data_IF_517231529310
#
_entry.id   IF_517231529310
#
_cell.length_a   1.000
_cell.length_b   1.000
_cell.length_c   1.000
_cell.angle_alpha   90.00
_cell.angle_beta   90.00
_cell.angle_gamma   90.00
#
_symmetry.space_group_name_H-M   'P 1'
#
loop_
_entity.id
_entity.type
_entity.pdbx_description
1 polymer ?
#
# COMPACT_ATOMS: atom_id res chain seq x y z
N UNK A 1 29.72 -37.04 14.26
CA UNK A 1 29.38 -37.55 13.45
C UNK A 1 28.22 -38.54 13.37
N UNK A 2 27.05 -37.76 13.07
CA UNK A 2 26.07 -39.13 11.94
C UNK A 2 26.24 -40.85 12.22
N UNK A 3 25.16 -41.13 11.87
CA UNK A 3 24.06 -41.15 11.09
C UNK A 3 22.77 -41.99 11.63
N UNK A 4 21.50 -41.41 11.08
CA UNK A 4 20.65 -42.46 10.83
C UNK A 4 19.75 -43.43 11.54
N UNK A 5 18.62 -43.20 11.73
CA UNK A 5 17.55 -44.12 10.60
C UNK A 5 17.17 -44.72 9.97
N UNK A 6 16.43 -45.63 10.21
CA UNK A 6 15.65 -46.87 9.76
C UNK A 6 14.36 -46.31 10.04
N UNK A 7 13.29 -46.58 8.75
CA UNK A 7 12.08 -46.79 8.38
C UNK A 7 11.98 -48.18 8.32
N UNK A 8 10.68 -48.90 8.21
CA UNK A 8 9.61 -49.66 7.68
C UNK A 8 8.89 -50.29 8.84
N UNK A 9 7.33 -49.70 8.21
CA UNK A 9 6.49 -50.37 7.13
C UNK A 9 6.22 -51.82 7.41
N UNK A 10 5.10 -51.95 7.61
CA UNK A 10 4.30 -53.34 7.51
C UNK A 10 4.39 -54.37 8.25
N UNK A 11 3.50 -54.49 9.22
CA UNK A 11 2.65 -56.29 9.56
C UNK A 11 0.51 -55.99 9.28
N UNK A 12 0.46 -56.71 8.57
CA UNK A 12 -0.74 -57.07 8.48
C UNK A 12 -0.71 -58.60 9.01
N UNK A 13 -2.03 -58.45 10.30
CA UNK A 13 -1.55 -59.19 11.00
C UNK A 13 -3.75 -59.92 11.28
N UNK A 14 -3.88 -60.62 10.56
CA UNK A 14 -5.11 -61.55 10.70
C UNK A 14 -4.84 -62.26 11.62
N UNK A 15 -5.61 -62.20 13.36
CA UNK A 15 -5.76 -63.54 14.21
C UNK A 15 -7.40 -63.39 14.51
N UNK A 16 -7.98 -64.31 14.30
CA UNK A 16 -9.19 -65.20 14.38
C UNK A 16 -8.98 -65.72 15.52
N UNK A 17 -10.17 -65.69 16.73
CA UNK A 17 -10.39 -66.10 17.92
C UNK A 17 -10.80 -65.50 19.08
N UNK A 18 -11.79 -65.59 19.40
CA UNK A 18 -12.08 -64.99 20.84
C UNK A 18 -13.24 -64.00 21.27
N UNK A 19 -14.67 -64.46 21.51
CA UNK A 19 -15.85 -63.53 22.00
C UNK A 19 -15.21 -62.57 22.72
N UNK A 20 -15.82 -61.62 22.65
CA UNK A 20 -15.47 -60.02 23.36
C UNK A 20 -15.59 -58.71 22.28
N UNK A 21 -16.70 -58.65 21.62
CA UNK A 21 -17.44 -57.89 20.83
C UNK A 21 -17.30 -56.47 21.76
N UNK A 22 -16.18 -55.92 21.98
CA UNK A 22 -16.18 -54.18 21.59
C UNK A 22 -16.34 -53.62 20.51
N UNK A 23 -17.69 -53.53 20.12
CA UNK A 23 -18.01 -52.90 19.33
C UNK A 23 -18.01 -51.38 19.72
N UNK A 24 -16.12 -51.22 19.01
CA UNK A 24 -16.04 -49.68 18.31
C UNK A 24 -17.00 -49.55 17.20
N UNK A 25 -18.18 -49.25 18.12
CA UNK A 25 -19.10 -48.58 16.94
C UNK A 25 -18.56 -47.52 16.24
N UNK A 26 -17.85 -47.89 14.73
CA UNK A 26 -17.83 -46.81 13.98
C UNK A 26 -18.32 -45.44 14.08
N UNK A 27 -18.01 -44.81 14.45
CA UNK A 27 -19.02 -43.43 15.07
C UNK A 27 -18.77 -42.81 13.47
N UNK A 28 -20.23 -42.64 12.51
CA UNK A 28 -19.54 -42.17 11.30
C UNK A 28 -19.04 -40.83 11.30
N UNK A 29 -18.29 -39.63 10.78
CA UNK A 29 -17.60 -38.83 11.04
C UNK A 29 -18.85 -37.80 10.25
N UNK A 30 -19.25 -37.30 10.98
CA UNK A 30 -20.28 -36.42 11.63
C UNK A 30 -19.63 -35.00 10.94
N UNK A 31 -20.09 -34.67 9.61
CA UNK A 31 -19.82 -33.04 9.09
C UNK A 31 -20.32 -32.00 8.96
N UNK A 32 -19.93 -30.92 9.60
CA UNK A 32 -20.86 -29.73 9.86
C UNK A 32 -21.52 -29.15 8.10
N UNK A 33 -22.21 -28.68 8.09
CA UNK A 33 -22.82 -27.67 7.37
C UNK A 33 -22.79 -26.74 6.84
N UNK A 34 -22.60 -25.39 6.10
CA UNK A 34 -22.84 -24.22 5.93
C UNK A 34 -24.26 -23.61 6.37
N UNK A 35 -24.50 -22.72 7.46
CA UNK A 35 -25.49 -22.05 7.42
C UNK A 35 -25.75 -20.77 7.29
N UNK A 36 -24.37 -19.91 7.13
CA UNK A 36 -24.41 -18.57 6.59
C UNK A 36 -23.04 -18.32 5.94
N UNK A 37 -23.50 -17.37 4.75
CA UNK A 37 -22.23 -16.77 4.16
C UNK A 37 -22.53 -15.34 3.60
N UNK A 38 -21.20 -14.93 3.93
CA UNK A 38 -21.44 -13.30 3.34
C UNK A 38 -21.55 -12.91 1.77
N UNK A 39 -21.82 -12.42 1.23
CA UNK A 39 -21.48 -11.81 0.19
C UNK A 39 -19.86 -12.44 -1.16
N UNK A 40 -19.83 -12.92 -2.20
CA UNK A 40 -18.53 -13.33 -2.49
C UNK A 40 -18.21 -11.94 -3.08
N UNK A 41 -16.83 -11.82 -3.06
CA UNK A 41 -16.14 -10.77 -3.33
C UNK A 41 -15.19 -11.43 -5.03
N UNK A 42 -14.95 -10.79 -5.98
CA UNK A 42 -14.02 -10.76 -6.97
C UNK A 42 -12.92 -10.62 -6.55
N UNK A 43 -12.62 -9.41 -5.62
CA UNK A 43 -11.63 -8.51 -4.98
C UNK A 43 -11.88 -8.15 -3.98
N UNK A 44 -10.86 -7.86 -2.94
CA UNK A 44 -11.11 -6.92 -1.91
C UNK A 44 -9.51 -5.92 -1.32
N UNK A 45 -10.43 -5.01 -0.60
CA UNK A 45 -8.87 -4.38 0.14
C UNK A 45 -8.48 -4.51 1.57
N UNK A 46 -9.48 -5.92 1.86
CA UNK A 46 -9.14 -6.36 3.35
C UNK A 46 -8.22 -7.61 2.87
N UNK A 47 -7.00 -7.17 3.76
CA UNK A 47 -5.46 -8.77 3.46
C UNK A 47 -5.64 -9.13 4.93
N UNK A 48 -5.62 -10.26 4.64
CA UNK A 48 -5.02 -11.30 5.87
C UNK A 48 -3.47 -11.59 5.29
N UNK A 49 -2.42 -12.19 6.20
CA UNK A 49 -1.32 -13.04 6.42
C UNK A 49 -1.87 -14.83 7.51
N UNK A 50 -1.01 -15.21 7.00
CA UNK A 50 -1.61 -17.12 8.09
C UNK A 50 -0.49 -16.93 9.04
N UNK A 51 -1.17 -17.26 9.87
CA UNK A 51 -0.96 -17.76 11.78
C UNK A 51 -0.16 -19.32 11.43
N UNK A 52 -0.42 -20.47 10.47
CA UNK A 52 0.45 -21.50 10.14
C UNK A 52 -0.25 -22.32 11.23
N UNK A 53 -1.57 -22.23 11.89
CA UNK A 53 -2.36 -22.55 13.05
C UNK A 53 -3.26 -23.96 11.81
N UNK A 54 -3.69 -23.47 10.73
CA UNK A 54 -4.55 -24.34 10.26
C UNK A 54 -4.11 -24.39 8.60
N UNK A 55 -5.06 -25.48 7.72
CA UNK A 55 -4.37 -25.35 6.76
C UNK A 55 -5.55 -24.77 5.70
N UNK A 56 -5.12 -24.51 4.23
CA UNK A 56 -6.30 -23.92 3.27
C UNK A 56 -6.54 -25.28 2.76
N UNK A 57 -8.15 -25.58 2.39
CA UNK A 57 -8.84 -26.30 1.43
C UNK A 57 -9.61 -25.83 0.58
N UNK A 58 -9.73 -26.53 0.11
CA UNK A 58 -11.00 -26.20 -1.20
C UNK A 58 -12.35 -25.79 -1.23
N UNK A 59 -13.07 -26.37 0.03
CA UNK A 59 -13.91 -25.79 0.59
C UNK A 59 -13.49 -25.66 2.05
N UNK A 60 -15.38 -25.44 2.56
CA UNK A 60 -15.00 -24.80 4.34
C UNK A 60 -14.38 -27.04 4.58
N UNK A 61 -13.24 -26.11 5.78
CA UNK A 61 -12.42 -27.46 5.63
C UNK A 61 -13.62 -29.09 6.43
N UNK A 62 -14.36 -28.41 7.21
CA UNK A 62 -15.32 -29.60 7.91
C UNK A 62 -16.14 -30.30 7.20
N UNK A 63 -16.36 -29.76 5.70
CA UNK A 63 -17.77 -30.59 5.10
C UNK A 63 -16.75 -31.85 4.72
N UNK A 64 -17.93 -32.35 4.30
CA UNK A 64 -17.33 -33.61 3.54
C UNK A 64 -17.12 -33.62 2.00
N UNK A 65 -16.09 -34.03 1.97
CA UNK A 65 -14.92 -34.09 0.61
C UNK A 65 -14.01 -32.73 0.65
N UNK A 66 -14.00 -32.35 1.49
CA UNK A 66 -12.69 -30.67 1.92
C UNK A 66 -11.42 -31.74 1.78
N UNK A 67 -10.54 -31.10 0.90
CA UNK A 67 -9.28 -31.64 0.44
C UNK A 67 -8.22 -30.14 0.64
N UNK A 68 -7.37 -30.50 1.09
CA UNK A 68 -6.03 -29.23 1.49
C UNK A 68 -5.60 -28.98 0.45
N UNK A 69 -5.39 -27.51 0.07
CA UNK A 69 -5.18 -26.94 -1.29
C UNK A 69 -3.83 -26.60 -1.10
N UNK A 70 -3.19 -26.36 0.78
CA UNK A 70 -2.07 -25.88 1.05
C UNK A 70 -1.90 -26.25 2.40
N UNK A 71 -1.23 -26.90 3.10
CA UNK A 71 -0.32 -27.28 4.48
C UNK A 71 -0.35 -26.20 5.05
N UNK A 72 -0.28 -26.31 6.81
CA UNK A 72 0.23 -25.80 7.75
C UNK A 72 1.22 -25.01 7.51
N UNK A 73 2.55 -25.78 6.81
CA UNK A 73 3.80 -25.62 6.70
C UNK A 73 4.24 -24.62 5.29
N UNK A 74 3.29 -24.97 4.08
CA UNK A 74 3.39 -24.35 3.18
C UNK A 74 2.89 -23.18 3.37
N UNK A 75 2.21 -22.76 4.03
CA UNK A 75 1.23 -21.33 4.27
C UNK A 75 1.98 -20.39 5.12
N UNK A 76 3.19 -21.09 6.60
CA UNK A 76 4.08 -20.85 7.26
C UNK A 76 5.06 -19.90 5.84
N UNK A 77 5.62 -20.45 5.11
CA UNK A 77 6.29 -20.02 3.93
C UNK A 77 5.34 -18.70 2.90
N UNK A 78 4.43 -18.97 2.92
CA UNK A 78 3.73 -17.67 2.72
C UNK A 78 3.58 -16.15 3.48
N UNK A 79 3.32 -17.05 4.79
CA UNK A 79 3.54 -16.02 5.66
C UNK A 79 4.65 -15.05 5.68
N UNK A 80 5.70 -16.17 5.58
CA UNK A 80 6.95 -14.98 5.75
C UNK A 80 7.68 -15.17 4.08
N UNK A 81 7.08 -14.69 3.52
CA UNK A 81 7.06 -14.55 1.77
C UNK A 81 7.31 -12.96 1.69
N UNK A 82 8.69 -12.45 1.26
CA UNK A 82 9.18 -11.71 0.74
C UNK A 82 8.27 -10.33 -0.71
N UNK A 83 7.78 -11.86 -1.31
CA UNK A 83 6.70 -11.58 -2.39
C UNK A 83 5.67 -10.85 -2.40
N UNK A 84 5.13 -8.99 -2.80
CA UNK A 84 3.86 -8.56 -2.50
C UNK A 84 2.76 -9.92 -3.17
N UNK A 85 2.70 -10.27 -4.02
CA UNK A 85 1.65 -11.05 -4.74
C UNK A 85 1.56 -12.30 -3.59
N UNK A 86 2.37 -12.31 -2.63
CA UNK A 86 2.01 -13.54 -1.79
C UNK A 86 1.33 -13.08 -0.41
N UNK A 87 0.70 -12.10 -0.45
CA UNK A 87 0.20 -11.34 0.55
C UNK A 87 -1.76 -12.08 -0.25
N UNK A 88 -2.47 -12.37 0.91
CA UNK A 88 -4.16 -12.79 0.59
C UNK A 88 -5.04 -11.78 0.74
N UNK A 89 -5.80 -11.96 0.00
CA UNK A 89 -7.39 -11.02 0.59
C UNK A 89 -8.58 -11.81 0.73
N UNK A 90 -9.60 -10.75 1.68
CA UNK A 90 -10.45 -11.93 1.56
C UNK A 90 -11.72 -11.71 0.49
N UNK A 91 -12.33 -13.00 0.36
CA UNK A 91 -13.23 -12.38 -0.07
C UNK A 91 -14.78 -13.41 -0.23
N UNK A 92 -14.60 -13.42 0.92
CA UNK A 92 -16.10 -14.23 1.37
C UNK A 92 -15.81 -14.96 2.31
N UNK A 93 -17.11 -15.27 3.36
CA UNK A 93 -16.87 -15.41 4.89
C UNK A 93 -18.15 -16.58 5.07
N UNK A 94 -17.89 -17.66 5.91
CA UNK A 94 -18.67 -18.93 6.19
C UNK A 94 -18.98 -19.47 7.23
N UNK A 95 -19.92 -19.21 7.63
CA UNK A 95 -20.37 -19.81 9.10
C UNK A 95 -21.07 -20.99 8.84
N UNK A 96 -20.22 -21.90 10.01
CA UNK A 96 -21.36 -23.57 10.36
C UNK A 96 -21.93 -23.85 10.99
N UNK A 97 -22.82 -24.60 11.22
CA UNK A 97 -23.38 -25.06 12.18
C UNK A 97 -23.28 -25.58 13.33
N UNK A 98 -21.41 -25.64 13.12
CA UNK A 98 -20.96 -25.92 14.66
C UNK A 98 -20.31 -24.49 15.18
N UNK A 99 -20.59 -23.34 14.39
CA UNK A 99 -20.43 -21.71 14.89
C UNK A 99 -18.65 -21.69 14.50
N UNK A 100 -17.98 -22.65 13.69
CA UNK A 100 -16.63 -22.36 13.05
C UNK A 100 -16.97 -21.34 11.81
N UNK A 101 -16.39 -20.24 11.96
CA UNK A 101 -16.33 -19.54 10.29
C UNK A 101 -15.06 -19.64 9.72
N UNK A 102 -15.07 -19.57 8.66
CA UNK A 102 -14.30 -19.77 7.27
C UNK A 102 -13.99 -18.51 6.66
N UNK A 103 -12.76 -18.63 6.70
CA UNK A 103 -12.31 -17.32 5.07
C UNK A 103 -12.36 -18.06 3.85
N UNK A 104 -12.76 -17.76 2.70
CA UNK A 104 -12.21 -17.46 1.63
C UNK A 104 -11.26 -16.71 0.98
N UNK A 105 -9.81 -16.99 0.65
CA UNK A 105 -9.23 -15.73 0.26
C UNK A 105 -8.29 -16.38 -0.87
N UNK A 106 -7.48 -15.74 -1.54
CA UNK A 106 -6.74 -15.64 -2.95
C UNK A 106 -5.57 -14.44 -2.49
N UNK A 107 -4.89 -15.24 -3.13
CA UNK A 107 -3.26 -14.74 -3.55
C UNK A 107 -3.80 -13.15 -4.49
N UNK A 108 -2.78 -12.32 -4.35
CA UNK A 108 -3.72 -10.73 -5.00
C UNK A 108 -3.34 -11.35 -6.54
N UNK A 109 -2.21 -12.32 -7.17
CA UNK A 109 -2.06 -13.09 -7.72
C UNK A 109 -2.85 -14.17 -8.38
N UNK A 110 -3.89 -13.75 -7.96
CA UNK A 110 -4.92 -15.32 -7.71
C UNK A 110 -4.41 -16.46 -7.95
N UNK A 111 -3.37 -16.93 -7.85
CA UNK A 111 -2.57 -18.01 -8.11
C UNK A 111 -2.63 -19.49 -6.61
N UNK A 112 -3.46 -18.95 -5.68
CA UNK A 112 -3.81 -19.77 -4.65
C UNK A 112 -4.66 -19.15 -3.93
N UNK A 113 -6.07 -20.42 -4.35
CA UNK A 113 -7.02 -19.63 -3.67
C UNK A 113 -7.68 -20.72 -2.39
N UNK A 114 -8.63 -20.49 -1.54
CA UNK A 114 -8.95 -21.32 -0.82
C UNK A 114 -10.10 -21.24 0.69
N UNK A 115 -10.73 -22.01 1.78
CA UNK A 115 -11.05 -21.57 2.24
C UNK A 115 -10.15 -21.93 3.52
N UNK A 116 -10.07 -21.16 4.50
CA UNK A 116 -9.14 -21.10 6.37
C UNK A 116 -9.85 -20.85 7.17
N UNK A 117 -10.19 -21.87 7.98
CA UNK A 117 -10.31 -22.16 9.46
C UNK A 117 -10.15 -20.05 10.09
N UNK A 118 -10.88 -19.84 10.36
CA UNK A 118 -11.15 -17.93 11.25
C UNK A 118 -10.90 -17.99 12.63
N UNK A 119 -11.68 -18.82 13.00
CA UNK A 119 -12.41 -18.73 14.64
C UNK A 119 -13.69 -19.48 15.07
N UNK A 120 -14.20 -19.49 16.22
CA UNK A 120 -15.46 -19.62 16.17
C UNK A 120 -16.00 -17.73 16.56
N UNK A 121 -17.58 -18.12 16.01
CA UNK A 121 -18.21 -17.04 17.15
C UNK A 121 -19.32 -17.07 18.13
N UNK A 122 -19.13 -16.40 18.85
CA UNK A 122 -20.22 -16.13 19.30
C UNK A 122 -21.19 -14.77 19.47
N UNK A 123 -20.47 -14.08 18.98
CA UNK A 123 -20.60 -12.93 18.62
C UNK A 123 -20.79 -12.61 17.09
N UNK A 124 -21.49 -12.05 16.06
CA UNK A 124 -21.84 -11.82 14.98
C UNK A 124 -21.42 -10.37 14.19
N UNK A 125 -20.97 -9.98 15.03
CA UNK A 125 -20.35 -8.64 14.67
C UNK A 125 -19.18 -8.58 14.08
N UNK A 126 -19.37 -7.94 12.60
CA UNK A 126 -19.01 -7.77 11.71
C UNK A 126 -17.45 -7.55 11.71
N UNK A 127 -16.22 -8.62 12.09
CA UNK A 127 -15.23 -8.93 11.68
C UNK A 127 -14.76 -10.58 11.04
N UNK A 128 -13.94 -9.77 9.85
CA UNK A 128 -13.01 -10.73 9.28
C UNK A 128 -12.49 -11.49 9.65
N UNK A 129 -11.58 -11.16 10.56
CA UNK A 129 -10.36 -12.02 10.98
C UNK A 129 -10.63 -11.82 13.26
N UNK A 130 -11.21 -13.17 13.66
CA UNK A 130 -11.61 -13.59 14.59
C UNK A 130 -10.23 -13.64 15.73
N UNK A 131 -9.81 -12.43 17.01
CA UNK A 131 -9.61 -12.57 17.74
C UNK A 131 -10.07 -12.88 19.46
N UNK A 132 -8.52 -14.24 19.77
CA UNK A 132 -9.02 -14.15 21.24
C UNK A 132 -8.91 -13.10 22.60
N UNK A 133 -8.65 -11.90 21.97
CA UNK A 133 -8.71 -10.86 23.31
C UNK A 133 -8.64 -9.73 22.48
N UNK A 134 -9.19 -8.52 23.27
CA UNK A 134 -9.55 -7.14 22.23
C UNK A 134 -8.70 -6.46 22.06
N UNK A 135 -7.47 -7.03 22.23
CA UNK A 135 -6.26 -6.04 21.73
C UNK A 135 -5.59 -6.70 20.44
N UNK A 136 -6.24 -7.60 19.84
CA UNK A 136 -5.89 -8.29 18.38
C UNK A 136 -4.89 -8.87 18.14
N UNK A 137 -4.38 -9.46 19.09
CA UNK A 137 -2.52 -9.65 19.56
C UNK A 137 -2.78 -11.53 19.30
N UNK A 138 -4.04 -12.06 19.33
CA UNK A 138 -4.32 -14.07 19.58
C UNK A 138 -5.12 -13.99 18.47
N UNK A 139 -5.07 -14.26 17.47
CA UNK A 139 -5.39 -14.59 16.29
C UNK A 139 -6.45 -16.34 16.89
N UNK A 140 -7.41 -16.32 16.33
CA UNK A 140 -8.40 -17.43 17.13
C UNK A 140 -8.30 -18.65 15.95
N UNK A 141 -8.23 -17.97 15.12
CA UNK A 141 -7.90 -19.10 13.39
C UNK A 141 -6.16 -18.89 12.91
N UNK A 142 -6.74 -19.24 11.40
CA UNK A 142 -5.48 -19.60 10.91
C UNK A 142 -5.02 -18.39 10.05
N UNK A 143 -5.38 -17.24 10.06
CA UNK A 143 -5.13 -15.76 9.58
C UNK A 143 -5.30 -14.77 10.52
N UNK A 144 -4.55 -13.68 10.56
CA UNK A 144 -4.49 -12.33 10.79
C UNK A 144 -4.56 -11.37 9.83
N UNK A 145 -5.34 -9.88 10.55
CA UNK A 145 -5.31 -8.80 9.84
C UNK A 145 -3.70 -8.43 9.27
N UNK A 146 -3.57 -7.79 7.65
CA UNK A 146 -2.30 -7.51 7.35
C UNK A 146 -2.35 -6.10 6.69
N UNK A 147 -1.55 -5.37 6.72
CA UNK A 147 -1.16 -4.05 6.09
C UNK A 147 -0.52 -4.19 4.92
N UNK A 148 -0.38 -3.71 3.74
CA UNK A 148 0.45 -4.21 2.30
C UNK A 148 1.75 -3.19 2.40
N UNK A 149 1.46 -1.60 3.24
CA UNK A 149 1.63 -0.54 3.13
C UNK A 149 2.26 -0.07 5.27
N UNK A 150 3.65 0.27 5.38
CA UNK A 150 3.59 0.86 6.44
C UNK A 150 3.97 2.38 6.32
N UNK A 151 3.68 3.46 7.21
CA UNK A 151 3.99 4.46 7.51
C UNK A 151 5.11 4.68 7.33
N UNK A 152 6.40 5.39 6.64
CA UNK A 152 7.93 5.78 6.82
C UNK A 152 7.95 7.09 7.03
N UNK A 153 9.05 7.39 7.90
CA UNK A 153 9.42 8.72 8.15
C UNK A 153 9.90 9.20 7.19
N UNK A 154 9.29 10.81 6.87
CA UNK A 154 9.97 11.55 6.17
C UNK A 154 11.00 12.73 6.33
N UNK A 155 12.26 13.04 6.32
CA UNK A 155 13.16 13.39 7.02
C UNK A 155 12.85 15.42 6.61
N UNK A 156 13.41 15.70 7.52
CA UNK A 156 13.10 17.42 7.04
C UNK A 156 14.33 17.77 5.58
N UNK A 157 14.97 17.04 5.65
CA UNK A 157 15.84 17.32 4.17
C UNK A 157 14.96 16.76 2.44
N UNK A 158 14.32 15.67 3.35
CA UNK A 158 13.51 15.40 1.95
C UNK A 158 12.44 16.22 2.09
N UNK A 159 11.77 16.71 2.83
CA UNK A 159 10.18 17.58 3.03
C UNK A 159 10.64 18.47 2.66
N UNK A 160 12.33 19.50 2.48
CA UNK A 160 12.26 20.92 1.95
C UNK A 160 13.30 20.94 0.92
N UNK A 161 13.74 19.91 0.34
CA UNK A 161 14.12 19.70 -1.00
C UNK A 161 13.55 19.66 -2.14
N UNK A 162 14.21 20.31 -3.09
CA UNK A 162 13.49 19.74 -4.75
C UNK A 162 14.48 18.86 -5.79
N UNK A 163 13.71 18.18 -6.14
CA UNK A 163 14.22 17.03 -6.87
C UNK A 163 14.11 16.61 -8.13
N UNK A 164 14.50 15.97 -8.93
CA UNK A 164 14.36 15.19 -10.34
C UNK A 164 14.42 13.76 -10.27
N UNK A 165 13.40 12.98 -11.46
CA UNK A 165 13.58 11.67 -11.66
C UNK A 165 15.47 11.43 -12.13
N UNK A 166 15.67 10.38 -11.46
CA UNK A 166 17.09 10.26 -11.33
C UNK A 166 17.44 9.70 -12.86
N UNK A 167 16.70 8.61 -13.13
CA UNK A 167 16.78 7.86 -14.28
C UNK A 167 15.47 7.73 -14.94
N UNK A 168 14.54 9.31 -16.08
CA UNK A 168 13.47 9.10 -16.70
C UNK A 168 13.40 7.95 -17.72
N UNK A 169 12.49 7.39 -18.13
CA UNK A 169 12.42 6.70 -19.17
C UNK A 169 11.13 5.47 -19.44
N UNK A 170 11.84 4.41 -19.60
CA UNK A 170 10.68 3.17 -19.62
C UNK A 170 10.97 1.97 -18.50
N UNK A 171 11.56 2.45 -17.56
CA UNK A 171 11.85 1.56 -16.20
C UNK A 171 10.30 1.12 -16.11
N UNK A 172 9.78 -0.18 -15.79
CA UNK A 172 8.37 -0.38 -15.13
C UNK A 172 8.46 -1.11 -13.74
N UNK A 173 9.87 -0.77 -12.86
CA UNK A 173 10.11 -1.89 -11.27
C UNK A 173 10.32 -0.68 -10.62
N UNK A 174 9.66 0.39 -10.86
CA UNK A 174 9.29 1.69 -9.93
C UNK A 174 10.11 2.68 -9.83
N UNK A 175 11.50 3.15 -10.58
CA UNK A 175 13.07 3.45 -10.70
C UNK A 175 12.60 4.75 -11.88
N UNK A 176 11.34 4.58 -12.54
CA UNK A 176 11.58 5.92 -13.99
C UNK A 176 10.00 6.34 -13.58
N UNK A 177 9.17 5.72 -13.00
CA UNK A 177 7.81 6.25 -12.84
C UNK A 177 6.96 6.61 -11.84
N UNK A 178 5.97 7.34 -11.81
CA UNK A 178 5.12 7.69 -10.79
C UNK A 178 3.69 7.12 -10.46
N UNK A 179 3.70 5.89 -9.87
CA UNK A 179 2.31 5.33 -9.81
C UNK A 179 1.62 5.75 -8.71
N UNK A 180 0.33 5.16 -9.09
CA UNK A 180 -0.61 5.13 -8.08
C UNK A 180 -0.45 4.91 -6.30
N UNK A 181 -0.05 3.55 -6.49
CA UNK A 181 0.16 3.08 -5.45
C UNK A 181 2.00 2.14 -5.81
N UNK A 182 2.65 2.03 -4.80
CA UNK A 182 3.68 1.02 -4.67
C UNK A 182 3.40 -0.44 -5.84
N UNK A 183 4.45 -0.91 -5.83
CA UNK A 183 4.02 -1.90 -6.80
C UNK A 183 3.70 -3.48 -6.08
N UNK A 184 3.46 -4.65 -6.58
CA UNK A 184 2.68 -5.39 -5.67
C UNK A 184 1.96 -5.23 -4.32
N UNK A 185 1.26 -4.62 -3.83
CA UNK A 185 0.88 -4.01 -2.91
C UNK A 185 -0.72 -4.11 -2.83
N UNK A 186 -1.45 -4.27 -3.85
CA UNK A 186 -2.93 -4.61 -4.11
C UNK A 186 -3.04 -5.01 -5.17
N UNK A 187 -4.45 -6.11 -5.13
CA UNK A 187 -4.98 -6.69 -6.92
C UNK A 187 -5.33 -5.69 -7.55
N UNK A 188 -6.60 -4.61 -6.73
CA UNK A 188 -6.82 -3.58 -7.07
C UNK A 188 -6.23 -2.68 -8.65
N UNK A 189 -4.97 -2.50 -8.65
CA UNK A 189 -4.20 -1.90 -9.01
C UNK A 189 -3.21 -2.74 -9.91
N UNK A 190 -3.46 -4.00 -10.18
CA UNK A 190 -2.36 -4.76 -11.13
C UNK A 190 -3.40 -4.94 -12.50
N UNK A 191 -2.43 -4.52 -13.81
CA UNK A 191 -1.16 -3.87 -13.28
C UNK A 191 -1.15 -2.56 -12.78
N UNK A 192 0.04 -2.02 -11.83
CA UNK A 192 0.09 -1.02 -11.62
C UNK A 192 -0.47 0.34 -12.34
N UNK A 193 -0.84 1.39 -11.90
CA UNK A 193 -1.42 2.58 -12.40
C UNK A 193 -0.23 3.68 -12.25
N UNK A 194 0.27 4.44 -13.56
CA UNK A 194 1.24 5.01 -13.77
C UNK A 194 0.74 6.04 -14.03
N UNK A 195 0.80 7.50 -12.75
CA UNK A 195 0.44 8.18 -12.91
C UNK A 195 1.16 9.57 -13.71
N UNK A 196 1.24 9.11 -15.19
CA UNK A 196 1.58 10.23 -15.49
C UNK A 196 0.96 10.55 -16.98
N UNK A 197 1.22 11.48 -17.60
CA UNK A 197 -0.07 11.42 -19.31
C UNK A 197 0.74 10.54 -19.83
N UNK A 198 2.29 10.60 -20.01
CA UNK A 198 2.72 9.89 -21.04
C UNK A 198 2.77 8.87 -19.95
N UNK A 199 1.70 7.43 -20.44
CA UNK A 199 1.96 5.84 -18.99
C UNK A 199 3.01 4.95 -19.64
N UNK A 200 3.34 5.01 -20.42
CA UNK A 200 4.88 4.33 -21.38
C UNK A 200 6.49 4.75 -20.84
N UNK A 201 6.73 6.19 -21.13
CA UNK A 201 7.86 6.84 -20.43
C UNK A 201 7.52 8.09 -19.84
N UNK A 202 8.57 8.66 -18.78
CA UNK A 202 9.21 9.55 -17.96
C UNK A 202 10.26 10.35 -18.32
N UNK A 203 10.24 10.13 -19.99
CA UNK A 203 11.49 10.75 -20.66
C UNK A 203 10.70 12.62 -20.52
N UNK A 204 9.76 12.65 -21.09
CA UNK A 204 8.90 14.24 -21.38
C UNK A 204 9.34 15.03 -20.25
N UNK A 205 9.62 14.15 -19.24
CA UNK A 205 9.47 15.14 -17.37
C UNK A 205 10.99 14.90 -16.87
N UNK A 206 11.41 14.78 -17.57
CA UNK A 206 13.40 14.59 -17.21
C UNK A 206 13.60 15.54 -16.63
N UNK A 207 13.07 17.30 -16.70
CA UNK A 207 13.50 18.27 -16.17
C UNK A 207 12.60 18.98 -14.98
N UNK A 208 11.16 18.22 -14.85
CA UNK A 208 10.24 18.39 -14.17
C UNK A 208 11.40 18.40 -12.46
N UNK A 209 10.35 19.34 -11.73
CA UNK A 209 10.41 19.76 -10.19
C UNK A 209 9.69 18.89 -9.57
N UNK A 210 10.16 17.99 -8.76
CA UNK A 210 9.50 17.09 -7.89
C UNK A 210 9.71 17.58 -6.55
N UNK A 211 8.79 17.22 -5.52
CA UNK A 211 8.82 17.15 -4.12
C UNK A 211 8.25 15.86 -3.19
N UNK A 212 9.01 15.99 -2.00
CA UNK A 212 8.50 14.56 -1.76
C UNK A 212 7.42 15.17 -0.07
N UNK A 213 6.47 14.42 -0.34
CA UNK A 213 5.44 14.72 0.40
C UNK A 213 4.58 13.72 1.56
N UNK A 214 5.49 12.60 1.47
CA UNK A 214 5.46 11.58 2.27
C UNK A 214 6.26 10.11 2.19
N UNK A 215 6.13 9.31 2.76
CA UNK A 215 6.65 7.91 2.31
C UNK A 215 6.06 6.78 3.31
N UNK A 216 6.11 5.71 2.76
CA UNK A 216 5.43 4.45 3.11
C UNK A 216 6.65 3.34 2.39
N UNK A 217 6.42 2.15 3.52
CA UNK A 217 7.58 0.85 3.54
C UNK A 217 6.63 -0.61 2.60
N UNK A 218 6.97 -0.75 2.03
CA UNK A 218 6.21 -2.31 1.58
C UNK A 218 6.45 -3.44 2.43
N UNK A 219 5.28 -3.70 3.03
CA UNK A 219 5.77 -4.99 4.74
C UNK A 219 6.25 -6.01 3.99
N UNK A 220 5.81 -6.44 2.51
CA UNK A 220 6.23 -8.00 2.18
C UNK A 220 8.16 -8.12 2.09
N UNK A 221 7.97 -6.55 0.88
CA UNK A 221 9.80 -6.85 0.45
C UNK A 221 10.33 -5.66 1.58
N UNK A 222 9.58 -4.84 1.68
CA UNK A 222 10.82 -3.86 3.05
C UNK A 222 11.17 -3.05 2.67
N UNK A 223 10.99 -2.54 1.18
CA UNK A 223 11.68 -1.43 0.55
C UNK A 223 10.74 -0.52 0.64
N UNK A 224 11.37 1.34 1.07
CA UNK A 224 10.72 1.97 0.97
C UNK A 224 10.36 2.87 -0.23
N UNK A 225 9.44 3.89 -0.34
CA UNK A 225 8.45 4.03 -1.75
C UNK A 225 8.14 5.78 -1.21
N UNK A 226 8.67 6.96 -1.47
CA UNK A 226 8.62 7.93 -1.66
C UNK A 226 7.21 8.14 -2.21
N UNK A 227 6.41 9.26 -1.85
CA UNK A 227 5.21 10.04 -2.17
C UNK A 227 5.60 11.19 -2.73
N UNK A 228 5.07 11.54 -3.75
CA UNK A 228 5.83 12.80 -4.66
C UNK A 228 4.92 13.42 -5.57
N UNK A 229 5.01 14.69 -5.92
CA UNK A 229 4.00 15.88 -6.77
C UNK A 229 5.18 15.98 -7.64
N UNK A 230 4.66 16.67 -8.38
CA UNK A 230 4.92 17.68 -9.90
C UNK A 230 5.19 18.67 -9.65
N UNK A 231 5.75 19.92 -9.17
CA UNK A 231 5.49 21.06 -8.95
C UNK A 231 4.98 21.74 -10.37
N UNK A 232 5.21 21.05 -11.61
CA UNK A 232 4.30 21.76 -13.04
C UNK A 232 3.13 21.45 -13.24
N UNK A 233 3.10 19.91 -12.95
CA UNK A 233 2.01 19.03 -13.89
C UNK A 233 1.04 18.04 -12.52
N UNK A 234 -0.21 18.54 -12.16
CA UNK A 234 -0.57 18.03 -10.52
C UNK A 234 -1.36 16.85 -11.17
N UNK A 235 -1.11 16.58 -12.36
CA UNK A 235 -1.85 15.38 -13.11
C UNK A 235 -0.42 14.03 -12.19
N UNK A 236 0.79 14.44 -12.13
CA UNK A 236 1.92 13.59 -12.14
C UNK A 236 2.51 13.66 -10.07
N UNK A 237 1.22 12.65 -9.62
CA UNK A 237 1.44 12.64 -8.16
C UNK A 237 1.00 11.12 -7.44
N UNK A 238 1.88 10.89 -6.81
CA UNK A 238 2.09 9.24 -6.36
C UNK A 238 3.35 8.66 -5.86
N UNK A 239 3.45 7.84 -6.48
CA UNK A 239 4.60 6.76 -5.25
C UNK A 239 5.63 6.80 -6.37
N UNK A 240 6.99 6.58 -6.19
CA UNK A 240 8.16 6.37 -7.00
C UNK A 240 8.61 5.65 -5.58
N UNK A 241 10.05 4.63 -5.95
CA UNK A 241 10.66 3.98 -5.30
C UNK A 241 11.86 4.52 -5.04
N UNK A 242 11.92 4.41 -3.33
CA UNK A 242 13.03 5.19 -2.60
C UNK A 242 14.47 5.39 -3.76
N UNK A 243 15.64 6.15 -3.36
CA UNK A 243 16.85 6.23 -4.52
C UNK A 243 16.29 6.39 -6.33
N UNK A 244 15.06 6.92 -6.23
CA UNK A 244 14.67 6.77 -7.53
C UNK A 244 14.80 8.52 -8.19
N UNK A 245 14.72 9.63 -7.07
CA UNK A 245 15.04 10.89 -6.86
C UNK A 245 16.75 11.47 -6.59
N UNK A 246 17.27 12.72 -7.67
CA UNK A 246 18.38 12.99 -7.31
C UNK A 246 17.71 14.65 -7.02
N UNK A 247 18.45 14.68 -5.85
CA UNK A 247 18.06 16.25 -5.40
C UNK A 247 18.72 17.13 -6.25
N UNK A 248 18.17 18.71 -6.21
CA UNK A 248 18.48 19.40 -7.24
C UNK A 248 19.44 20.45 -6.14
N UNK A 249 20.65 20.89 -6.16
CA UNK A 249 21.23 21.82 -5.79
C UNK A 249 20.39 23.38 -5.47
N UNK A 250 20.48 23.97 -4.24
CA UNK A 250 20.03 25.60 -3.97
C UNK A 250 20.13 26.20 -5.42
N UNK A 251 19.73 26.66 -5.91
CA UNK A 251 20.10 28.04 -7.28
C UNK A 251 20.05 29.56 -6.44
N UNK A 252 20.43 29.90 -7.50
CA UNK A 252 20.22 31.70 -7.25
C UNK A 252 18.93 31.80 -8.13
N UNK A 253 18.86 33.53 -7.29
CA UNK A 253 17.34 33.73 -8.25
C UNK A 253 17.34 33.43 -9.73
N UNK A 254 18.62 33.96 -10.50
CA UNK A 254 18.82 34.04 -11.92
C UNK A 254 18.46 33.08 -12.48
N UNK A 255 18.81 31.56 -11.76
CA UNK A 255 18.52 30.28 -12.09
C UNK A 255 17.34 29.46 -11.62
N UNK A 256 16.41 29.69 -10.88
CA UNK A 256 15.30 29.67 -10.35
C UNK A 256 14.05 30.40 -10.68
N UNK A 257 12.57 30.29 -9.80
CA UNK A 257 12.12 31.59 -9.74
C UNK A 257 12.10 31.71 -8.41
N UNK A 258 12.14 33.19 -8.03
CA UNK A 258 12.11 33.42 -6.36
C UNK A 258 10.02 33.40 -6.30
N UNK A 259 9.89 33.01 -4.99
CA UNK A 259 8.17 32.73 -4.70
C UNK A 259 8.41 33.36 -3.42
N UNK A 260 7.68 34.97 -3.37
CA UNK A 260 7.44 35.55 -2.23
C UNK A 260 5.98 35.16 -1.66
N UNK A 261 6.39 34.68 -0.32
CA UNK A 261 4.60 34.54 0.40
C UNK A 261 5.06 35.93 1.11
N UNK A 262 3.64 36.21 0.63
CA UNK A 262 2.87 37.94 0.56
C UNK A 262 1.57 37.49 2.08
N UNK A 263 1.56 37.93 2.95
CA UNK A 263 0.37 38.15 3.76
C UNK A 263 -0.71 38.56 2.77
N UNK A 264 -2.03 37.82 3.03
CA UNK A 264 -3.35 38.44 2.10
C UNK A 264 -3.55 39.75 2.36
N UNK A 265 -3.56 39.90 4.14
CA UNK A 265 -3.87 41.14 4.66
C UNK A 265 -3.66 42.18 4.90
N UNK A 266 -2.24 41.89 4.77
CA UNK A 266 -1.52 42.78 5.18
C UNK A 266 -0.60 43.39 3.86
N UNK A 267 -0.19 42.57 3.14
CA UNK A 267 0.10 42.97 2.04
C UNK A 267 1.97 42.80 2.04
N UNK A 268 2.18 42.27 2.61
CA UNK A 268 3.86 42.57 3.90
C UNK A 268 4.37 40.73 3.04
N UNK A 269 5.57 40.67 2.70
CA UNK A 269 6.52 39.57 2.18
C UNK A 269 6.83 38.85 3.27
N UNK A 270 6.20 37.92 3.96
CA UNK A 270 6.64 37.52 5.27
C UNK A 270 7.98 35.80 5.18
N UNK A 271 7.97 35.56 3.46
CA UNK A 271 9.10 34.65 3.68
C UNK A 271 9.10 34.51 1.74
N UNK A 272 10.27 34.15 1.21
CA UNK A 272 10.63 33.60 -0.06
C UNK A 272 11.16 32.74 0.11
N UNK A 273 11.14 31.49 -1.71
CA UNK A 273 11.89 30.53 -1.66
C UNK A 273 12.03 30.49 -3.22
N UNK A 274 13.29 30.05 -3.36
CA UNK A 274 13.63 29.56 -4.85
C UNK A 274 13.49 28.45 -5.60
N UNK A 275 12.57 28.17 -6.32
CA UNK A 275 12.33 27.36 -7.02
C UNK A 275 13.40 26.73 -7.98
N UNK A 276 13.76 26.01 -7.71
CA UNK A 276 14.71 25.48 -9.17
C UNK A 276 13.71 25.51 -10.42
N UNK A 277 14.18 25.96 -11.64
CA UNK A 277 13.80 26.36 -13.33
C UNK A 277 13.49 24.92 -13.57
N UNK A 278 12.35 24.14 -13.29
CA UNK A 278 12.24 22.93 -14.95
C UNK A 278 10.96 23.22 -15.56
N UNK A 279 11.49 23.85 -16.66
CA UNK A 279 10.31 23.69 -17.38
C UNK A 279 10.38 22.08 -18.34
N UNK A 280 9.12 21.91 -18.73
CA UNK A 280 9.31 20.74 -19.54
C UNK A 280 10.04 20.75 -20.76
N UNK A 281 9.80 19.14 -20.85
CA UNK A 281 11.10 19.09 -22.12
C UNK A 281 10.49 20.04 -23.84
N UNK A 282 11.48 20.71 -24.08
CA UNK A 282 11.02 21.88 -25.54
C UNK A 282 10.46 22.59 -24.58
N UNK A 283 10.31 23.42 -23.58
CA UNK A 283 9.99 24.40 -23.01
C UNK A 283 10.53 25.30 -22.72
N UNK A 284 10.13 26.89 -22.74
CA UNK A 284 10.90 27.56 -22.62
C UNK A 284 10.72 28.15 -20.87
N UNK A 285 9.15 28.12 -20.62
CA UNK A 285 8.73 28.34 -19.74
C UNK A 285 8.16 27.23 -18.76
N UNK A 286 7.80 27.47 -17.21
CA UNK A 286 7.76 26.62 -16.82
C UNK A 286 6.39 27.11 -16.12
N UNK A 287 5.10 26.51 -15.78
CA UNK A 287 4.16 26.62 -14.58
C UNK A 287 3.79 26.00 -13.24
N UNK A 288 3.47 26.72 -12.75
CA UNK A 288 3.28 25.95 -11.28
C UNK A 288 1.71 25.66 -11.16
N UNK A 289 1.68 24.07 -10.68
CA UNK A 289 0.59 23.28 -10.51
C UNK A 289 -0.15 24.21 -9.61
N UNK A 290 -1.08 23.63 -9.57
CA UNK A 290 -2.43 23.66 -7.76
C UNK A 290 -1.93 23.45 -7.02
N UNK A 291 -1.32 21.97 -6.80
CA UNK A 291 -0.87 21.18 -5.52
C UNK A 291 0.62 21.95 -4.99
N UNK A 292 0.70 22.96 -5.19
CA UNK A 292 1.99 23.80 -4.40
C UNK A 292 1.13 23.62 -2.90
N UNK A 293 0.20 23.60 -2.61
CA UNK A 293 -0.98 23.89 -1.57
C UNK A 293 -1.19 22.59 -1.01
N UNK A 294 -1.64 21.43 -1.84
CA UNK A 294 -2.53 20.31 -1.24
C UNK A 294 -1.98 18.91 -0.96
N UNK A 295 -1.55 19.11 0.97
CA UNK A 295 -1.65 18.48 1.85
C UNK A 295 -2.25 18.36 2.96
N UNK A 296 -3.33 17.79 3.45
CA UNK A 296 -3.75 18.20 4.74
C UNK A 296 -3.11 18.09 6.28
N UNK A 297 -1.75 17.08 5.85
CA UNK A 297 -1.24 16.69 7.65
C UNK A 297 -0.07 17.08 7.21
N UNK A 298 0.88 18.35 6.65
CA UNK A 298 1.72 19.09 7.05
C UNK A 298 1.88 20.69 6.19
N UNK A 299 1.72 21.36 6.99
CA UNK A 299 1.40 22.76 6.99
C UNK A 299 2.68 23.55 6.65
N UNK A 300 3.74 22.66 6.39
CA UNK A 300 4.94 23.68 5.62
C UNK A 300 5.68 23.04 4.67
N UNK A 301 4.93 23.43 3.70
CA UNK A 301 5.30 22.60 2.02
C UNK A 301 6.02 24.16 1.77
N UNK A 302 7.20 23.50 1.09
CA UNK A 302 7.99 24.50 0.22
C UNK A 302 8.91 25.48 0.92
N UNK A 303 8.55 25.42 2.25
CA UNK A 303 9.01 26.85 2.80
C UNK A 303 8.94 28.16 3.54
N UNK A 304 7.23 27.60 2.91
CA UNK A 304 6.49 28.44 3.55
C UNK A 304 6.46 28.99 5.21
N UNK A 305 6.72 29.91 5.69
CA UNK A 305 6.77 30.09 7.14
C UNK A 305 6.05 29.75 8.16
N UNK A 306 6.49 29.88 9.15
CA UNK A 306 5.83 28.80 10.57
C UNK A 306 4.59 30.03 10.51
N UNK A 307 3.17 29.60 10.80
CA UNK A 307 2.53 30.04 11.30
C UNK A 307 1.42 30.09 10.14
N UNK A 308 2.02 30.50 8.42
CA UNK A 308 0.90 30.55 7.93
C UNK A 308 0.76 29.39 6.67
N UNK A 309 -0.76 29.62 6.33
CA UNK A 309 -1.19 28.44 5.59
C UNK A 309 -1.71 29.29 4.15
N UNK A 310 -1.52 28.55 3.04
CA UNK A 310 -2.46 29.33 1.29
C UNK A 310 -3.23 29.94 1.61
N UNK A 311 -3.28 31.08 0.99
CA UNK A 311 -4.68 32.08 0.89
C UNK A 311 -5.80 31.53 0.22
N UNK A 312 -6.72 30.26 0.75
CA UNK A 312 -7.80 29.74 -0.31
C UNK A 312 -9.02 30.71 -1.03
N UNK A 313 -8.92 31.16 -1.65
CA UNK A 313 -10.51 31.30 -2.45
C UNK A 313 -10.10 30.89 -3.80
N UNK A 314 -11.73 30.52 -4.38
CA UNK A 314 -11.54 30.16 -5.96
C UNK A 314 -10.62 30.43 -6.86
N UNK A 315 -9.98 31.51 -6.72
CA UNK A 315 -9.15 32.41 -7.60
C UNK A 315 -8.06 32.28 -7.05
N UNK A 316 -7.86 32.26 -6.02
CA UNK A 316 -6.49 32.58 -5.26
C UNK A 316 -5.40 31.30 -5.02
N UNK A 317 -5.66 30.04 -5.67
CA UNK A 317 -4.78 29.07 -5.13
C UNK A 317 -3.73 29.22 -6.05
N UNK A 318 -2.44 28.93 -5.42
CA UNK A 318 -1.03 28.64 -6.24
C UNK A 318 -1.43 28.21 -7.41
N UNK A 319 -0.71 28.19 -8.34
CA UNK A 319 -0.85 28.38 -9.51
C UNK A 319 -2.03 28.43 -10.37
N UNK A 320 -3.40 29.27 -9.76
CA UNK A 320 -4.08 30.00 -10.56
C UNK A 320 -3.65 31.17 -10.88
N UNK A 321 -3.23 32.16 -10.06
CA UNK A 321 -2.93 33.36 -9.98
C UNK A 321 -2.13 33.94 -11.26
N UNK A 322 -2.93 35.05 -11.62
CA UNK A 322 -2.00 35.87 -12.57
C UNK A 322 -0.21 35.82 -12.23
N UNK A 323 0.13 35.09 -13.50
CA UNK A 323 1.89 35.08 -13.39
C UNK A 323 2.89 33.74 -13.04
N UNK A 324 1.58 32.78 -12.60
CA UNK A 324 2.22 31.47 -11.54
C UNK A 324 1.74 30.73 -13.15
N UNK A 325 1.52 30.77 -14.71
CA UNK A 325 1.73 30.81 -15.57
C UNK A 325 2.76 30.90 -16.26
N UNK A 326 3.69 30.12 -17.35
CA UNK A 326 4.40 31.08 -18.49
C UNK A 326 5.56 31.21 -18.08
N UNK A 327 5.94 30.89 -16.41
CA UNK A 327 7.26 31.47 -15.93
C UNK A 327 8.62 31.36 -16.21
N UNK A 328 9.49 32.79 -16.47
CA UNK A 328 10.67 32.26 -17.26
C UNK A 328 11.33 32.16 -15.88
N UNK A 329 12.32 31.41 -16.45
CA UNK A 329 13.57 31.32 -15.38
C UNK A 329 14.18 33.20 -15.10
N UNK A 330 14.65 32.92 -14.06
CA UNK A 330 14.97 34.15 -13.01
C UNK A 330 13.54 35.13 -12.47
N UNK A 331 12.45 34.73 -12.72
CA UNK A 331 11.20 35.84 -12.68
C UNK A 331 11.06 35.49 -10.57
N UNK A 332 10.40 36.68 -10.94
CA UNK A 332 9.54 36.59 -9.40
C UNK A 332 7.68 36.09 -9.23
N UNK A 333 7.78 35.19 -8.85
CA UNK A 333 6.46 35.55 -8.89
C UNK A 333 5.57 35.69 -6.89
N UNK A 334 4.27 35.91 -6.80
CA UNK A 334 3.71 36.14 -5.40
C UNK A 334 2.95 35.05 -4.98
N UNK A 335 2.79 34.67 -3.69
CA UNK A 335 2.08 33.68 -3.20
C UNK A 335 1.63 34.01 -1.89
N UNK A 336 -0.15 34.35 -2.13
CA UNK A 336 -0.78 35.07 -1.10
C UNK A 336 -0.97 33.62 0.08
N UNK A 337 -0.40 34.20 1.30
CA UNK A 337 -0.93 33.26 2.34
C UNK A 337 -1.52 34.19 3.42
N UNK A 338 -2.04 33.13 4.16
CA UNK A 338 -2.88 33.70 5.31
C UNK A 338 -2.56 33.27 6.94
N UNK A 339 -2.48 33.99 8.34
CA UNK A 339 -1.78 33.29 9.50
C UNK A 339 -3.13 31.74 9.52
N UNK A 340 -2.38 30.83 10.13
CA UNK A 340 -3.02 29.51 10.51
C UNK A 340 -4.16 30.34 11.65
N UNK A 341 -5.46 30.15 11.34
CA UNK A 341 -6.50 30.04 12.82
C UNK A 341 -6.43 28.78 13.20
N UNK A 342 -6.27 28.78 14.49
CA UNK A 342 -6.02 27.48 15.19
C UNK A 342 -7.75 26.66 15.04
#
# INVERSE_FOLDING_TARGET
MLNRWVKGLLAVGLVAGGIGASSVTAQAKSYAKVVKTSRTLVQSSTYVNFTGKNALYNKVGTLKGAKVVKTTKQLKKYASSKRGMDTFMWLETATTNRKSEYLKVASLDNKVKGWIYSGKTTDYKDQVVRYKDAAKTQPAGGVTMFETLKKSPVTTAEASGFYRLANPGTATDGTAKVYSLPLDVSPVVSPAIVNMPNKASSADYANDVFVITGAVTRTRQGDRWLQVSDLSNSHIAGYIKDGSLKRIAPVTAKHGVTVNYVDQDTNKTVGSVIVPFGAAVGKTTMSFGYEFDNYADSYQYMQMPAGYVGAYSENDFFGTQPGTFNVKKGAVVTYYVQPKVN
#
